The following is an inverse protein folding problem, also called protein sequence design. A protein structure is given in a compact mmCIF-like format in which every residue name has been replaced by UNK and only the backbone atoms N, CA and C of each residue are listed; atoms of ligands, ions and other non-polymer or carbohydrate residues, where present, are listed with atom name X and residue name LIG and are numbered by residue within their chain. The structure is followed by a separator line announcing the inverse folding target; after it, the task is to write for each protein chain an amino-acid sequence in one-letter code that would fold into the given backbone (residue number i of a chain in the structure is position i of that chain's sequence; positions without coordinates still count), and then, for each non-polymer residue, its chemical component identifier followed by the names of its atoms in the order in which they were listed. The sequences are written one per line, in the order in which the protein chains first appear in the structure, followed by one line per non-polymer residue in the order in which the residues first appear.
data_IF_854889737983
#
_entry.id   IF_854889737983
#
_cell.length_a   1.000
_cell.length_b   1.000
_cell.length_c   1.000
_cell.angle_alpha   90.00
_cell.angle_beta   90.00
_cell.angle_gamma   90.00
#
_symmetry.space_group_name_H-M   'P 1'
#
loop_
_entity.id
_entity.type
_entity.pdbx_description
1 polymer ?
#
# COMPACT_ATOMS: atom_id res chain seq x y z
N UNK A 1 -39.39 -43.62 7.59
CA UNK A 1 -38.39 -43.13 7.64
C UNK A 1 -37.05 -42.97 8.03
N UNK A 2 -36.21 -44.51 8.06
CA UNK A 2 -35.17 -44.82 8.32
C UNK A 2 -34.38 -44.87 6.26
N UNK A 3 -34.76 -44.98 5.66
CA UNK A 3 -34.23 -45.03 4.31
C UNK A 3 -34.36 -43.61 3.69
N UNK A 4 -34.11 -42.39 3.95
CA UNK A 4 -34.34 -40.98 3.44
C UNK A 4 -32.75 -40.52 4.16
N UNK A 5 -32.30 -41.25 4.98
CA UNK A 5 -31.08 -40.43 5.76
C UNK A 5 -30.03 -41.40 5.48
N UNK A 6 -30.25 -42.29 4.46
CA UNK A 6 -28.97 -43.42 4.11
C UNK A 6 -28.66 -42.89 2.99
N UNK A 7 -29.44 -42.14 1.89
CA UNK A 7 -29.17 -41.51 0.56
C UNK A 7 -28.46 -40.30 0.35
N UNK A 8 -28.99 -39.63 1.81
CA UNK A 8 -28.38 -37.99 1.61
C UNK A 8 -26.47 -37.91 2.20
N UNK A 9 -26.45 -39.00 3.03
CA UNK A 9 -24.65 -39.55 3.04
C UNK A 9 -24.24 -40.05 1.90
N UNK A 10 -25.09 -40.87 1.36
CA UNK A 10 -24.36 -41.41 -0.14
C UNK A 10 -23.80 -40.21 -1.14
N UNK A 11 -24.96 -39.31 -0.97
CA UNK A 11 -24.70 -37.95 -2.14
C UNK A 11 -23.66 -37.40 -1.99
N UNK A 12 -23.32 -36.81 -0.34
CA UNK A 12 -22.37 -36.19 0.08
C UNK A 12 -20.95 -36.49 -0.25
N UNK A 13 -20.97 -38.21 0.03
CA UNK A 13 -19.75 -38.86 0.01
C UNK A 13 -19.35 -38.48 -1.63
N UNK A 14 -20.24 -38.98 -2.11
CA UNK A 14 -20.14 -38.90 -3.90
C UNK A 14 -19.86 -37.54 -4.62
N UNK A 15 -20.10 -36.39 -4.10
CA UNK A 15 -19.50 -35.10 -4.35
C UNK A 15 -18.32 -35.03 -3.60
N UNK A 16 -18.21 -35.34 -2.55
CA UNK A 16 -16.26 -35.04 -2.21
C UNK A 16 -15.30 -35.81 -2.74
N UNK A 17 -15.82 -36.94 -3.19
CA UNK A 17 -14.67 -37.59 -4.25
C UNK A 17 -14.83 -37.37 -5.65
N UNK A 18 -15.67 -36.21 -6.28
CA UNK A 18 -15.80 -35.62 -7.16
C UNK A 18 -14.71 -34.30 -7.31
N UNK A 19 -14.70 -33.69 -5.73
CA UNK A 19 -13.96 -32.69 -5.62
C UNK A 19 -12.50 -32.98 -5.50
N UNK A 20 -12.48 -33.96 -4.86
CA UNK A 20 -10.95 -34.72 -4.63
C UNK A 20 -9.98 -34.94 -6.16
N UNK A 21 -11.44 -35.44 -7.45
CA UNK A 21 -10.56 -35.70 -8.31
C UNK A 21 -10.15 -34.65 -9.20
N UNK A 22 -11.04 -33.31 -9.23
CA UNK A 22 -10.77 -32.11 -9.71
C UNK A 22 -9.47 -31.78 -8.93
N UNK A 23 -9.27 -31.40 -7.83
CA UNK A 23 -7.77 -31.12 -7.48
C UNK A 23 -6.53 -32.37 -7.66
N UNK A 24 -6.85 -33.08 -7.87
CA UNK A 24 -5.75 -34.41 -7.73
C UNK A 24 -5.31 -33.86 -9.98
N UNK A 25 -6.28 -33.93 -10.17
CA UNK A 25 -6.17 -33.27 -11.84
C UNK A 25 -5.56 -31.88 -12.16
N UNK A 26 -6.11 -31.29 -11.38
CA UNK A 26 -5.26 -29.79 -11.26
C UNK A 26 -3.72 -30.01 -10.87
N UNK A 27 -3.29 -30.73 -10.24
CA UNK A 27 -1.69 -31.33 -9.64
C UNK A 27 -0.80 -31.88 -10.69
N UNK A 28 -1.65 -32.63 -11.52
CA UNK A 28 -0.65 -32.81 -12.68
C UNK A 28 -0.36 -31.92 -13.78
N UNK A 29 -0.40 -30.72 -13.42
CA UNK A 29 0.29 -29.61 -14.52
C UNK A 29 2.00 -29.31 -13.80
N UNK A 30 3.06 -29.84 -14.61
CA UNK A 30 4.07 -29.80 -13.93
C UNK A 30 4.71 -28.38 -14.18
N UNK A 31 4.06 -27.25 -14.07
CA UNK A 31 4.49 -25.97 -14.21
C UNK A 31 3.96 -25.19 -12.77
N UNK A 32 3.43 -25.68 -11.63
CA UNK A 32 3.38 -24.91 -10.43
C UNK A 32 3.99 -25.98 -9.47
N UNK A 33 5.36 -25.52 -8.90
CA UNK A 33 6.18 -26.25 -7.88
C UNK A 33 5.67 -25.36 -6.74
N UNK A 34 4.12 -26.10 -6.37
CA UNK A 34 3.77 -26.00 -5.30
C UNK A 34 3.96 -27.33 -4.53
N UNK A 35 4.82 -27.18 -3.02
CA UNK A 35 5.23 -27.98 -2.69
C UNK A 35 3.62 -28.66 -1.83
N UNK A 36 3.19 -29.72 -2.34
CA UNK A 36 1.72 -30.13 -1.71
C UNK A 36 2.60 -31.23 -1.43
N UNK A 37 2.78 -31.02 0.54
CA UNK A 37 3.06 -31.94 1.33
C UNK A 37 1.93 -32.06 1.76
N UNK A 38 1.76 -33.75 1.56
CA UNK A 38 1.70 -34.61 2.48
C UNK A 38 0.56 -34.34 4.16
N UNK A 39 -0.35 -33.72 4.93
CA UNK A 39 -0.97 -34.48 5.95
C UNK A 39 -2.30 -34.80 5.82
N UNK A 40 -2.58 -35.84 5.50
CA UNK A 40 -3.65 -36.24 5.67
C UNK A 40 -3.34 -37.52 7.17
N UNK A 41 -3.26 -36.67 8.56
CA UNK A 41 -4.00 -37.57 9.24
C UNK A 41 -5.20 -36.96 10.18
N UNK A 42 -5.62 -37.99 10.01
CA UNK A 42 -7.03 -38.45 10.96
C UNK A 42 -6.96 -37.92 12.36
N UNK A 43 -7.65 -37.21 12.38
CA UNK A 43 -7.56 -36.67 13.97
C UNK A 43 -9.22 -36.14 13.85
N UNK A 44 -9.68 -36.63 14.19
CA UNK A 44 -11.17 -36.56 15.14
C UNK A 44 -12.00 -35.26 14.32
N UNK A 45 -13.03 -35.17 13.40
CA UNK A 45 -13.70 -34.33 13.12
C UNK A 45 -13.35 -32.42 13.54
N UNK A 46 -12.54 -32.18 13.55
CA UNK A 46 -11.94 -30.94 13.48
C UNK A 46 -12.32 -30.48 11.92
N UNK A 47 -12.63 -29.39 10.91
CA UNK A 47 -12.57 -28.17 9.95
C UNK A 47 -11.01 -28.74 9.37
N UNK A 48 -10.41 -29.05 8.56
CA UNK A 48 -8.95 -29.08 8.15
C UNK A 48 -9.36 -28.06 6.90
N UNK A 49 -8.57 -26.86 7.42
CA UNK A 49 -8.20 -25.76 6.65
C UNK A 49 -7.19 -25.88 6.33
N UNK A 50 -7.57 -25.71 4.57
CA UNK A 50 -6.14 -25.68 3.61
C UNK A 50 -5.46 -24.52 3.44
N UNK A 51 -4.31 -24.00 3.26
CA UNK A 51 -3.55 -23.27 2.89
C UNK A 51 -2.94 -23.43 2.05
N UNK A 52 -2.56 -22.64 0.88
CA UNK A 52 -1.16 -22.32 0.23
C UNK A 52 -0.33 -21.61 0.85
N UNK A 53 0.90 -21.99 0.99
CA UNK A 53 2.21 -21.70 1.30
C UNK A 53 3.08 -21.33 0.46
N UNK A 54 3.43 -20.55 -0.76
CA UNK A 54 4.16 -20.39 -1.51
C UNK A 54 5.80 -20.56 -0.83
N UNK A 55 6.90 -20.93 -1.27
CA UNK A 55 8.22 -21.05 -1.27
C UNK A 55 8.56 -19.84 -2.56
N UNK A 56 8.68 -19.03 -2.19
CA UNK A 56 9.50 -17.42 -2.88
C UNK A 56 10.98 -18.07 -2.91
N UNK A 57 12.14 -18.35 -3.07
CA UNK A 57 12.87 -18.66 -2.78
C UNK A 57 13.35 -19.90 -1.83
N UNK A 58 14.53 -20.68 -2.17
CA UNK A 58 14.76 -22.07 -1.61
C UNK A 58 14.96 -21.49 0.02
N UNK A 59 13.61 -22.45 0.64
CA UNK A 59 13.56 -22.27 2.36
C UNK A 59 13.08 -20.73 2.86
N UNK A 60 12.25 -19.87 1.81
CA UNK A 60 11.93 -18.98 2.20
C UNK A 60 10.24 -19.06 1.70
N UNK A 61 9.57 -18.94 2.97
CA UNK A 61 8.39 -19.15 2.71
C UNK A 61 7.57 -18.16 2.54
N UNK A 62 6.27 -17.66 1.94
CA UNK A 62 5.16 -16.48 2.35
C UNK A 62 4.13 -17.06 3.18
N UNK A 63 4.38 -16.95 4.74
CA UNK A 63 2.95 -17.32 5.98
C UNK A 63 2.48 -16.15 5.77
N UNK A 64 2.50 -15.06 5.32
CA UNK A 64 1.53 -13.97 5.62
C UNK A 64 -0.33 -13.91 5.32
N UNK A 65 -1.21 -13.13 5.42
CA UNK A 65 -2.12 -13.60 5.44
C UNK A 65 -2.98 -12.41 4.31
N UNK A 66 -4.12 -12.52 3.73
CA UNK A 66 -4.77 -12.28 2.99
C UNK A 66 -6.42 -11.62 3.12
N UNK A 67 -6.30 -10.07 3.68
CA UNK A 67 -7.84 -9.83 3.81
C UNK A 67 -8.68 -9.77 2.54
N UNK A 68 -9.08 -10.25 2.26
CA UNK A 68 -10.47 -10.09 1.07
C UNK A 68 -11.44 -8.98 1.53
N UNK A 69 -12.13 -8.98 2.94
CA UNK A 69 -13.13 -8.08 3.13
C UNK A 69 -12.60 -6.72 3.68
N UNK A 70 -11.80 -6.61 3.77
CA UNK A 70 -11.22 -5.26 4.53
C UNK A 70 -11.56 -4.37 3.37
N UNK A 71 -12.04 -3.47 3.74
CA UNK A 71 -12.73 -1.84 3.15
C UNK A 71 -12.11 -0.19 3.10
N UNK A 72 -11.33 -0.89 4.54
CA UNK A 72 -10.86 1.10 5.08
C UNK A 72 -9.86 0.26 5.80
N UNK A 73 -8.50 1.19 5.37
CA UNK A 73 -7.46 1.16 6.07
C UNK A 73 -7.26 2.35 6.61
N UNK A 74 -6.80 2.14 7.98
CA UNK A 74 -6.55 3.20 8.97
C UNK A 74 -7.77 4.45 9.27
N UNK A 75 -9.28 3.70 8.95
CA UNK A 75 -10.32 4.46 9.06
C UNK A 75 -10.10 5.33 7.86
N UNK A 76 -9.43 5.58 6.72
CA UNK A 76 -8.96 6.71 5.77
C UNK A 76 -9.08 6.39 4.63
N UNK A 77 -7.89 5.25 4.42
CA UNK A 77 -7.59 4.55 2.68
C UNK A 77 -8.97 3.58 2.49
N UNK A 78 -9.75 4.09 1.81
CA UNK A 78 -10.19 2.93 0.54
C UNK A 78 -9.72 1.58 0.37
N UNK A 79 -10.05 0.18 0.39
CA UNK A 79 -9.30 -0.62 -0.22
C UNK A 79 -10.29 -1.66 -0.65
N UNK A 80 -10.82 -1.36 -2.39
CA UNK A 80 -11.68 -1.89 -3.22
C UNK A 80 -11.34 -2.98 -3.06
N UNK A 81 -10.07 -3.65 -3.62
CA UNK A 81 -9.26 -4.95 -3.44
C UNK A 81 -9.34 -5.72 -2.20
N UNK A 82 -9.34 -5.65 -1.10
CA UNK A 82 -9.19 -5.90 0.16
C UNK A 82 -7.64 -5.66 0.27
N UNK A 83 -6.27 -6.47 0.84
CA UNK A 83 -5.24 -6.07 1.18
C UNK A 83 -4.74 -7.46 1.77
N UNK A 84 -3.39 -7.79 2.06
CA UNK A 84 -2.29 -8.52 2.19
C UNK A 84 -1.62 -8.37 3.70
N UNK A 85 -1.59 -9.22 4.75
CA UNK A 85 -0.31 -8.65 5.69
C UNK A 85 0.56 -10.21 5.65
N UNK A 86 1.79 -9.56 4.93
CA UNK A 86 2.57 -10.50 4.58
C UNK A 86 3.91 -10.49 5.60
N UNK A 87 4.02 -12.14 5.31
CA UNK A 87 4.94 -12.18 6.72
C UNK A 87 6.00 -13.52 6.40
N UNK A 88 6.97 -13.52 6.42
CA UNK A 88 7.83 -14.66 5.62
C UNK A 88 8.55 -15.58 6.93
N UNK A 89 8.55 -16.67 6.80
CA UNK A 89 9.76 -17.67 7.00
C UNK A 89 10.88 -17.94 6.58
N UNK A 90 11.93 -17.85 6.91
CA UNK A 90 12.80 -18.53 6.72
C UNK A 90 13.89 -19.14 6.97
N UNK A 91 14.24 -20.10 6.38
CA UNK A 91 15.28 -21.35 7.07
C UNK A 91 16.35 -21.38 7.00
N UNK A 92 17.30 -20.90 7.83
CA UNK A 92 18.76 -21.86 7.37
C UNK A 92 19.03 -23.54 7.75
N UNK A 93 20.00 -23.54 7.60
CA UNK A 93 20.81 -25.24 8.18
C UNK A 93 20.48 -25.45 9.51
N UNK A 94 20.86 -24.18 10.40
CA UNK A 94 21.37 -24.18 11.56
C UNK A 94 20.26 -23.44 12.65
N UNK A 95 19.30 -22.12 11.93
CA UNK A 95 18.68 -21.45 12.58
C UNK A 95 17.16 -20.97 11.42
N UNK A 96 16.18 -20.91 11.93
CA UNK A 96 14.66 -20.12 11.90
C UNK A 96 14.50 -19.21 11.99
N UNK A 97 14.21 -18.01 11.09
CA UNK A 97 13.33 -16.71 11.83
C UNK A 97 12.09 -16.59 10.76
N UNK A 98 11.13 -15.36 11.73
CA UNK A 98 10.16 -15.29 10.93
C UNK A 98 10.36 -13.83 10.37
N UNK A 99 10.09 -12.70 9.66
CA UNK A 99 10.45 -11.52 8.85
C UNK A 99 9.06 -10.70 9.26
N UNK A 100 8.57 -10.36 9.86
CA UNK A 100 7.45 -8.90 9.82
C UNK A 100 6.31 -10.15 10.92
N UNK A 101 5.17 -10.23 11.45
CA UNK A 101 3.75 -10.58 11.53
C UNK A 101 2.66 -10.21 10.83
N UNK A 102 1.31 -10.27 11.16
CA UNK A 102 0.03 -10.26 10.77
C UNK A 102 -0.44 -9.46 11.40
N UNK A 103 -2.16 -8.98 11.21
CA UNK A 103 -2.83 -8.01 11.49
C UNK A 103 -3.70 -8.94 12.64
N UNK A 104 -4.00 -8.29 13.78
CA UNK A 104 -5.24 -8.41 14.57
C UNK A 104 -6.09 -9.40 13.99
N UNK A 105 -5.90 -10.84 14.69
CA UNK A 105 -7.58 -11.70 14.10
C UNK A 105 -6.74 -12.80 13.02
N UNK A 106 -5.40 -12.84 12.53
CA UNK A 106 -4.91 -13.85 11.85
C UNK A 106 -3.74 -14.85 12.53
N UNK A 107 -3.41 -14.19 13.60
CA UNK A 107 -2.82 -15.09 14.44
C UNK A 107 -3.25 -16.18 14.39
N UNK A 108 -4.11 -16.61 14.17
CA UNK A 108 -4.14 -18.45 14.50
C UNK A 108 -3.99 -19.21 12.67
N UNK A 109 -4.05 -18.19 11.76
CA UNK A 109 -3.83 -18.60 10.57
C UNK A 109 -2.79 -18.56 10.10
N UNK A 110 -1.65 -17.83 10.81
CA UNK A 110 -0.33 -17.17 10.58
C UNK A 110 0.66 -18.44 11.27
N UNK A 111 0.32 -18.86 13.00
CA UNK A 111 0.59 -19.95 13.54
C UNK A 111 0.67 -21.17 12.70
N UNK A 112 -0.84 -21.58 12.27
CA UNK A 112 -1.17 -22.77 11.43
C UNK A 112 -0.42 -23.28 10.46
N UNK A 113 0.53 -21.76 9.31
CA UNK A 113 1.18 -22.05 8.23
C UNK A 113 2.88 -22.18 9.25
N UNK A 114 2.94 -21.69 9.72
CA UNK A 114 4.49 -21.69 10.33
C UNK A 114 4.09 -23.44 10.39
N UNK A 115 3.32 -23.62 11.06
CA UNK A 115 3.62 -25.36 11.54
C UNK A 115 3.72 -26.18 11.15
N UNK A 116 2.99 -25.81 10.03
CA UNK A 116 3.02 -26.98 8.08
C UNK A 116 4.39 -26.93 7.97
N UNK A 117 5.23 -25.66 7.95
CA UNK A 117 6.89 -26.03 7.61
C UNK A 117 7.52 -26.10 8.48
N UNK A 118 7.78 -25.72 9.77
CA UNK A 118 8.47 -25.89 10.56
C UNK A 118 7.57 -25.59 12.15
N UNK A 119 8.45 -25.51 13.35
CA UNK A 119 7.47 -26.16 14.79
C UNK A 119 8.13 -24.31 14.94
N UNK A 120 7.03 -23.71 15.71
CA UNK A 120 6.89 -22.57 16.05
C UNK A 120 7.67 -21.97 17.23
N UNK A 121 7.80 -23.24 18.24
CA UNK A 121 8.45 -23.24 19.33
C UNK A 121 9.87 -23.02 19.54
N UNK A 122 10.50 -23.74 18.28
CA UNK A 122 11.79 -23.81 17.91
C UNK A 122 12.33 -23.00 17.03
N UNK A 123 11.51 -21.62 16.95
CA UNK A 123 11.95 -20.61 16.01
C UNK A 123 13.43 -19.66 17.08
N UNK A 124 13.82 -19.40 15.90
CA UNK A 124 15.03 -18.62 16.87
C UNK A 124 15.06 -17.07 16.95
N UNK A 125 14.54 -16.59 15.86
CA UNK A 125 14.64 -15.30 16.05
C UNK A 125 13.16 -14.49 14.86
N UNK A 126 12.68 -13.84 15.84
CA UNK A 126 11.28 -12.55 15.33
C UNK A 126 12.12 -11.26 14.83
N UNK A 127 11.84 -10.80 13.35
CA UNK A 127 12.60 -9.65 12.97
C UNK A 127 11.27 -9.19 13.04
N UNK A 128 11.23 -7.77 13.11
CA UNK A 128 10.56 -6.75 12.95
C UNK A 128 10.84 -5.22 11.89
N UNK A 129 10.92 -5.23 10.82
CA UNK A 129 10.88 -4.35 9.53
C UNK A 129 10.63 -3.21 10.05
N UNK A 130 8.97 -3.43 10.91
CA UNK A 130 8.21 -1.92 10.91
C UNK A 130 7.39 -2.87 11.89
N UNK A 131 7.14 -1.24 12.53
CA UNK A 131 6.61 -1.61 14.18
C UNK A 131 4.89 -1.14 14.07
N UNK A 132 4.38 -0.58 13.33
CA UNK A 132 2.94 -0.73 12.79
C UNK A 132 2.39 -2.09 13.26
N UNK A 133 0.81 -1.78 13.75
CA UNK A 133 0.12 -2.77 14.55
C UNK A 133 -0.29 -3.99 13.46
N UNK A 134 -0.04 -3.63 12.19
CA UNK A 134 -0.93 -4.71 11.15
C UNK A 134 0.23 -5.60 10.84
N UNK A 135 1.87 -5.11 10.95
CA UNK A 135 2.86 -6.14 10.96
C UNK A 135 3.17 -6.58 11.74
N UNK A 136 2.93 -5.69 13.29
CA UNK A 136 3.35 -6.05 14.63
C UNK A 136 2.53 -6.71 15.75
N UNK A 137 1.28 -6.53 15.42
CA UNK A 137 0.30 -6.78 16.53
C UNK A 137 0.59 -8.68 17.20
N UNK A 138 1.11 -9.53 16.11
CA UNK A 138 1.43 -10.86 16.77
C UNK A 138 2.52 -11.15 17.20
N UNK A 139 3.39 -10.09 17.63
CA UNK A 139 4.88 -10.00 18.14
C UNK A 139 4.79 -11.03 19.33
N UNK A 140 3.79 -10.28 19.78
CA UNK A 140 3.57 -11.06 21.67
C UNK A 140 3.38 -12.35 21.44
N UNK A 141 1.99 -12.90 20.38
CA UNK A 141 1.88 -13.87 20.80
C UNK A 141 2.81 -15.10 19.86
N UNK A 142 3.59 -14.46 19.00
CA UNK A 142 4.74 -15.44 18.55
C UNK A 142 5.87 -15.74 19.43
N UNK A 143 6.18 -14.37 20.26
CA UNK A 143 6.92 -14.62 21.23
C UNK A 143 6.57 -15.11 22.66
N UNK A 144 5.55 -15.59 22.50
CA UNK A 144 4.84 -16.38 24.50
C UNK A 144 4.77 -17.95 23.59
N UNK A 145 4.61 -17.95 21.77
CA UNK A 145 4.89 -19.81 21.25
C UNK A 145 6.12 -20.08 21.19
N UNK A 146 6.80 -19.14 21.22
CA UNK A 146 8.32 -19.08 20.73
C UNK A 146 8.96 -18.67 22.20
N UNK A 147 9.34 -19.83 23.13
CA UNK A 147 9.86 -19.32 24.15
C UNK A 147 11.86 -18.84 24.31
N UNK A 148 12.32 -19.24 23.06
CA UNK A 148 13.56 -19.13 23.23
C UNK A 148 13.86 -18.17 21.96
N UNK A 149 12.89 -17.31 21.06
CA UNK A 149 13.00 -16.82 19.85
C UNK A 149 13.47 -15.36 20.75
N UNK A 150 14.39 -14.74 19.77
CA UNK A 150 15.15 -13.25 20.15
C UNK A 150 14.21 -12.33 19.39
N UNK A 151 13.65 -11.57 19.87
CA UNK A 151 13.45 -10.79 18.82
C UNK A 151 14.27 -9.80 18.53
N UNK A 152 14.23 -8.96 17.11
CA UNK A 152 15.64 -8.73 17.16
C UNK A 152 14.89 -7.09 15.55
N UNK A 153 15.14 -6.20 15.76
CA UNK A 153 14.97 -4.62 15.35
C UNK A 153 15.92 -3.64 15.62
N UNK A 154 15.60 -2.65 14.96
CA UNK A 154 16.35 -1.16 15.08
C UNK A 154 16.29 -0.64 16.76
N UNK A 155 17.22 -0.24 16.94
CA UNK A 155 16.75 0.74 18.73
C UNK A 155 15.87 1.86 19.17
N UNK A 156 15.58 1.94 17.89
CA UNK A 156 14.30 2.64 17.49
C UNK A 156 12.92 1.84 17.34
N UNK A 157 13.28 0.62 16.94
CA UNK A 157 11.91 -0.15 16.83
C UNK A 157 11.76 -0.91 18.11
N UNK A 158 12.64 -1.13 19.05
CA UNK A 158 12.44 -0.95 20.43
C UNK A 158 11.79 -0.67 20.70
N UNK A 159 11.92 0.30 21.20
CA UNK A 159 11.26 2.03 21.09
C UNK A 159 9.67 1.84 21.12
N UNK A 160 9.46 1.89 19.61
CA UNK A 160 8.25 1.98 19.33
C UNK A 160 6.99 0.52 19.58
N UNK A 161 7.75 -0.55 19.15
CA UNK A 161 7.32 -2.11 19.48
C UNK A 161 6.90 -2.01 21.14
N UNK A 162 7.67 -1.57 22.22
CA UNK A 162 7.17 -1.06 23.64
C UNK A 162 6.52 -0.34 23.41
N UNK A 163 5.59 0.36 22.48
CA UNK A 163 4.27 0.95 23.19
C UNK A 163 3.14 0.77 23.22
N UNK A 164 3.16 -0.95 22.19
CA UNK A 164 1.89 -1.81 21.93
C UNK A 164 2.21 -3.03 22.53
N UNK A 165 3.83 -3.75 22.93
CA UNK A 165 4.34 -4.88 23.44
C UNK A 165 4.95 -4.70 24.71
N UNK A 166 4.46 -5.92 25.77
CA UNK A 166 5.68 -5.89 26.84
C UNK A 166 6.94 -6.93 25.96
N UNK A 167 7.73 -6.45 26.09
CA UNK A 167 9.00 -6.94 25.28
C UNK A 167 9.69 -7.88 26.15
N UNK A 168 10.27 -8.50 26.08
CA UNK A 168 11.00 -9.43 27.25
C UNK A 168 12.68 -8.90 26.82
N UNK A 169 13.22 -7.64 27.94
CA UNK A 169 14.32 -7.51 27.59
C UNK A 169 15.95 -8.33 27.45
N UNK A 170 15.67 -9.58 27.95
CA UNK A 170 16.53 -10.55 28.05
C UNK A 170 16.91 -11.16 26.35
N UNK A 171 15.57 -11.29 25.84
CA UNK A 171 15.01 -11.35 24.59
C UNK A 171 14.97 -10.60 23.36
N UNK A 172 15.69 -9.34 23.52
CA UNK A 172 15.88 -8.21 22.64
C UNK A 172 17.09 -8.03 22.29
N UNK A 173 17.22 -8.27 20.10
CA UNK A 173 18.93 -7.93 20.06
C UNK A 173 18.59 -7.01 19.28
N UNK A 174 19.28 -5.82 19.62
CA UNK A 174 19.23 -4.30 18.87
C UNK A 174 19.96 -4.72 17.84
N UNK A 175 19.88 -4.15 16.39
CA UNK A 175 20.58 -4.23 14.98
C UNK A 175 20.57 -2.82 14.70
N UNK A 176 21.55 -2.63 13.55
CA UNK A 176 21.60 -1.30 13.26
C UNK A 176 22.31 -1.41 11.95
N UNK A 177 22.40 -0.52 10.71
CA UNK A 177 22.67 -0.11 9.46
C UNK A 177 23.65 -1.04 8.68
N UNK A 178 23.49 -1.99 8.34
CA UNK A 178 24.49 -3.04 7.70
C UNK A 178 25.43 -4.42 8.49
N UNK A 179 24.31 -4.28 10.10
CA UNK A 179 24.52 -5.30 10.76
C UNK A 179 24.04 -6.76 9.97
N UNK A 180 24.43 -7.71 10.44
CA UNK A 180 23.95 -9.10 9.47
C UNK A 180 23.68 -10.02 10.83
N UNK A 181 23.07 -11.39 10.43
CA UNK A 181 22.96 -12.36 11.46
C UNK A 181 22.61 -13.59 10.57
N UNK A 182 23.49 -14.20 10.63
CA UNK A 182 23.97 -16.05 10.47
C UNK A 182 22.73 -16.96 10.75
N UNK A 183 22.07 -17.47 9.71
CA UNK A 183 21.08 -18.68 10.22
C UNK A 183 21.60 -19.77 9.33
N UNK A 184 22.96 -19.95 9.64
CA UNK A 184 23.51 -21.59 8.66
C UNK A 184 23.22 -20.97 7.39
N UNK A 185 24.22 -21.26 6.55
CA UNK A 185 24.29 -20.88 5.10
C UNK A 185 23.61 -19.93 4.60
N UNK A 186 22.92 -18.80 5.15
CA UNK A 186 21.74 -17.64 4.66
C UNK A 186 22.58 -17.06 5.98
N UNK A 187 22.34 -15.77 5.57
CA UNK A 187 22.47 -14.37 6.26
C UNK A 187 21.22 -13.50 6.27
N UNK A 188 21.13 -12.84 7.33
CA UNK A 188 19.93 -11.93 6.95
C UNK A 188 20.62 -10.74 7.27
N UNK A 189 21.11 -9.58 6.49
CA UNK A 189 21.56 -8.43 6.32
C UNK A 189 20.45 -7.07 6.79
N UNK A 190 20.69 -6.22 7.83
CA UNK A 190 19.67 -5.48 7.75
C UNK A 190 19.89 -3.96 7.06
N UNK A 191 19.22 -3.07 6.99
CA UNK A 191 19.44 -1.41 5.95
C UNK A 191 18.53 -0.69 6.43
N UNK A 192 18.69 0.17 7.61
CA UNK A 192 18.18 1.15 8.24
C UNK A 192 17.48 2.05 7.21
N UNK A 193 15.99 2.03 7.22
CA UNK A 193 15.32 2.88 6.20
C UNK A 193 14.04 3.66 6.77
N UNK A 194 14.82 5.01 7.79
CA UNK A 194 13.88 5.65 8.44
C UNK A 194 12.96 6.63 7.68
N UNK A 195 11.51 6.49 8.56
CA UNK A 195 10.62 7.34 7.74
C UNK A 195 9.98 6.54 6.82
N UNK A 196 9.87 5.51 6.38
CA UNK A 196 9.34 4.68 5.46
C UNK A 196 8.65 3.55 5.78
N UNK A 197 7.25 3.56 6.51
CA UNK A 197 7.02 4.89 6.64
C UNK A 197 7.12 6.00 8.07
N UNK A 198 7.40 4.79 8.75
CA UNK A 198 7.50 5.35 10.67
C UNK A 198 9.48 5.28 10.84
N UNK A 199 9.72 6.09 11.85
CA UNK A 199 11.19 7.03 12.30
C UNK A 199 11.81 5.59 12.48
N UNK A 200 11.28 4.16 12.36
CA UNK A 200 12.04 2.79 13.08
C UNK A 200 12.02 2.05 11.97
N UNK A 201 11.69 2.12 10.97
CA UNK A 201 11.43 1.24 9.65
C UNK A 201 13.36 0.62 9.02
N UNK A 202 13.22 -0.42 8.93
CA UNK A 202 14.54 -1.67 8.58
C UNK A 202 13.93 -2.26 7.19
N UNK A 203 14.63 -2.34 6.24
CA UNK A 203 14.62 -3.67 5.36
C UNK A 203 15.63 -4.76 5.85
N UNK A 204 15.68 -5.97 5.52
CA UNK A 204 15.93 -7.31 5.72
C UNK A 204 16.15 -7.87 3.98
N UNK A 205 17.37 -8.10 3.97
CA UNK A 205 18.30 -8.42 2.82
C UNK A 205 18.23 -9.43 3.29
N UNK A 206 18.78 -10.81 2.06
CA UNK A 206 19.04 -12.07 2.01
C UNK A 206 19.76 -12.30 0.78
N UNK A 207 21.67 -11.80 0.76
CA UNK A 207 22.22 -11.74 -0.31
C UNK A 207 22.50 -13.27 -1.01
N UNK A 208 22.32 -14.54 -0.24
CA UNK A 208 22.37 -15.98 -1.12
C UNK A 208 21.02 -16.36 -2.01
N UNK A 209 19.85 -15.75 -1.24
CA UNK A 209 18.78 -16.17 -2.33
C UNK A 209 18.49 -14.92 -2.97
N UNK A 210 18.99 -13.42 -3.14
CA UNK A 210 18.91 -12.38 -3.89
C UNK A 210 17.57 -11.56 -3.12
N UNK A 211 16.97 -12.06 -1.91
CA UNK A 211 15.80 -11.74 -1.60
C UNK A 211 15.92 -10.31 -0.89
N UNK A 212 14.80 -9.33 -1.19
CA UNK A 212 14.91 -7.65 -0.17
C UNK A 212 13.36 -8.17 -0.14
N UNK A 213 13.83 -7.65 1.77
CA UNK A 213 12.28 -7.60 2.86
C UNK A 213 12.24 -6.03 3.10
N UNK A 214 11.42 -4.98 2.32
CA UNK A 214 11.33 -3.85 2.39
C UNK A 214 10.00 -3.63 3.35
N UNK A 215 9.51 -4.21 3.73
CA UNK A 215 8.58 -3.86 4.08
C UNK A 215 7.40 -3.26 3.40
N UNK A 216 6.94 -2.42 3.94
CA UNK A 216 5.81 -1.00 3.52
C UNK A 216 6.69 -0.71 2.19
N UNK A 217 7.34 -0.41 1.96
CA UNK A 217 8.39 0.17 0.55
C UNK A 217 7.82 -0.74 -0.22
N UNK A 218 7.64 -0.52 -1.74
CA UNK A 218 7.12 -0.76 -1.96
C UNK A 218 5.55 -1.96 -2.47
N UNK A 219 4.86 -1.77 -1.51
CA UNK A 219 3.64 -2.54 -0.93
C UNK A 219 2.42 -1.82 -2.22
N UNK A 220 1.58 -2.68 -2.10
CA UNK A 220 0.23 -2.26 -2.64
C UNK A 220 -0.67 -3.11 -1.75
N UNK A 221 -2.24 -2.27 -2.18
CA UNK A 221 -3.33 -2.72 -1.40
C UNK A 221 -4.05 -3.62 -2.34
N UNK A 222 -3.62 -5.13 -1.94
CA UNK A 222 -4.58 -6.11 -2.89
C UNK A 222 -4.29 -7.65 -2.15
N UNK A 223 -5.52 -7.75 -2.46
CA UNK A 223 -5.64 -9.61 -1.34
C UNK A 223 -5.48 -10.65 -2.68
N UNK A 224 -4.90 -10.17 -4.27
CA UNK A 224 -5.21 -10.70 -5.28
C UNK A 224 -4.13 -11.30 -5.39
N UNK A 225 -3.86 -12.37 -5.94
CA UNK A 225 -2.60 -13.04 -6.34
C UNK A 225 -1.42 -13.16 -5.13
N UNK A 226 -0.46 -13.90 -5.38
CA UNK A 226 0.90 -14.09 -4.85
C UNK A 226 1.49 -13.31 -5.28
N UNK A 227 2.11 -13.33 -6.75
CA UNK A 227 3.15 -12.56 -7.53
C UNK A 227 2.91 -11.64 -8.49
N UNK A 228 3.52 -10.78 -8.54
CA UNK A 228 3.08 -9.37 -9.79
C UNK A 228 2.76 -9.66 -10.78
N UNK A 229 3.45 -11.30 -11.60
CA UNK A 229 2.44 -11.55 -12.81
C UNK A 229 1.10 -11.85 -12.51
N UNK A 230 0.80 -12.36 -11.37
CA UNK A 230 -0.79 -12.31 -11.31
C UNK A 230 -1.91 -11.02 -11.15
N UNK A 231 -1.64 -10.25 -11.10
CA UNK A 231 -2.06 -8.94 -10.99
C UNK A 231 -1.89 -7.74 -12.17
N UNK A 232 -3.12 -7.63 -12.84
CA UNK A 232 -3.51 -6.81 -14.11
C UNK A 232 -2.46 -5.33 -14.16
N UNK A 233 -3.25 -5.05 -12.82
CA UNK A 233 -3.52 -3.57 -12.14
C UNK A 233 -2.41 -3.40 -11.12
N UNK A 234 -1.22 -3.90 -11.22
CA UNK A 234 -0.67 -4.16 -10.38
C UNK A 234 0.25 -2.37 -10.17
N UNK A 235 0.66 -1.77 -11.44
CA UNK A 235 1.24 -0.16 -11.36
C UNK A 235 0.29 0.59 -10.66
N UNK A 236 -0.95 0.20 -11.28
CA UNK A 236 -1.88 1.40 -10.93
C UNK A 236 -2.33 1.65 -8.93
N UNK A 237 -2.22 0.22 -8.87
CA UNK A 237 -2.58 0.02 -7.25
C UNK A 237 -1.30 0.36 -6.55
N UNK A 238 0.21 0.01 -6.78
CA UNK A 238 1.00 0.52 -6.23
C UNK A 238 1.38 1.51 -6.02
N UNK A 239 0.71 2.72 -6.87
CA UNK A 239 0.99 3.97 -7.32
C UNK A 239 -0.32 4.72 -6.73
N UNK A 240 -1.31 4.38 -6.00
CA UNK A 240 -2.09 4.46 -4.86
C UNK A 240 -1.77 4.45 -3.82
N UNK A 241 -1.13 3.17 -3.46
CA UNK A 241 -0.51 2.89 -2.14
C UNK A 241 0.73 3.90 -2.06
N UNK A 242 1.69 3.99 -2.74
CA UNK A 242 2.71 5.35 -2.67
C UNK A 242 1.93 6.67 -2.44
N UNK A 243 0.96 7.19 -3.09
CA UNK A 243 0.70 8.16 -3.13
C UNK A 243 -0.55 8.51 -1.86
N UNK A 244 -1.02 7.23 -1.07
CA UNK A 244 -1.59 7.49 0.00
C UNK A 244 -0.57 7.43 1.29
N UNK A 245 0.44 6.59 1.27
CA UNK A 245 1.32 6.49 2.33
C UNK A 245 2.86 6.94 2.03
N UNK A 246 3.53 6.67 1.19
CA UNK A 246 4.89 7.05 0.91
C UNK A 246 5.28 8.39 0.32
N UNK A 247 4.40 9.15 -0.33
CA UNK A 247 4.74 10.57 -1.05
C UNK A 247 5.21 11.53 -0.31
N UNK A 248 4.46 11.45 0.81
CA UNK A 248 5.42 12.70 1.69
C UNK A 248 6.67 12.24 1.78
N UNK A 249 7.08 11.14 2.21
CA UNK A 249 9.00 11.05 2.58
C UNK A 249 9.51 10.67 1.04
N UNK A 250 8.98 11.17 0.01
CA UNK A 250 9.72 10.65 -1.50
C UNK A 250 11.03 10.70 -1.43
N UNK A 251 11.81 12.25 -0.98
CA UNK A 251 13.24 12.30 -0.78
C UNK A 251 14.04 11.36 0.06
N UNK A 252 13.02 10.17 1.16
CA UNK A 252 13.52 9.47 2.15
C UNK A 252 13.57 8.12 1.18
N UNK A 253 12.34 8.30 0.46
CA UNK A 253 12.55 6.89 -0.41
C UNK A 253 13.76 6.59 -1.80
N UNK A 254 13.83 7.98 -2.27
CA UNK A 254 15.13 8.27 -2.78
C UNK A 254 16.19 8.01 -2.23
N UNK A 255 16.76 7.60 -1.22
CA UNK A 255 18.08 8.09 -0.40
C UNK A 255 17.85 6.05 0.08
N UNK A 256 16.74 5.67 0.04
CA UNK A 256 16.54 4.54 0.11
C UNK A 256 17.03 3.33 -0.69
N UNK A 257 16.30 3.77 -2.18
CA UNK A 257 16.55 3.38 -3.43
C UNK A 257 18.15 3.52 -3.83
N UNK A 258 18.78 4.21 -3.22
CA UNK A 258 20.09 4.38 -3.52
C UNK A 258 21.29 3.65 -2.49
N UNK A 259 20.25 3.19 -1.33
CA UNK A 259 20.97 2.56 -0.55
C UNK A 259 21.12 0.79 -0.98
N UNK A 260 20.09 0.74 -1.78
CA UNK A 260 20.18 -0.66 -2.79
C UNK A 260 20.13 -1.13 -3.42
N UNK A 261 20.87 0.53 -4.59
CA UNK A 261 20.97 -0.07 -5.87
C UNK A 261 22.35 -1.01 -6.44
N UNK A 262 23.07 -1.04 -5.48
CA UNK A 262 23.90 -2.09 -5.59
C UNK A 262 24.26 -3.95 -5.50
N UNK A 263 22.93 -3.52 -4.73
CA UNK A 263 22.55 -5.08 -4.08
C UNK A 263 21.96 -5.74 -5.75
N UNK A 264 22.21 -6.78 -5.24
CA UNK A 264 21.53 -7.99 -6.57
C UNK A 264 20.68 -8.59 -6.50
N UNK A 265 19.55 -7.79 -6.54
CA UNK A 265 18.21 -8.14 -6.16
C UNK A 265 17.43 -8.86 -7.00
N UNK A 266 16.84 -10.38 -6.61
CA UNK A 266 15.63 -11.03 -7.49
C UNK A 266 14.31 -11.06 -7.41
N UNK A 267 14.45 -10.68 -6.00
CA UNK A 267 12.70 -10.83 -5.41
C UNK A 267 12.67 -9.41 -4.47
N UNK A 268 11.78 -9.03 -4.84
CA UNK A 268 10.87 -8.11 -3.43
C UNK A 268 9.76 -8.53 -2.83
N UNK A 269 10.24 -9.08 -1.02
CA UNK A 269 8.98 -9.31 -0.90
C UNK A 269 8.20 -8.66 0.11
N UNK A 270 7.29 -7.57 -0.34
CA UNK A 270 6.96 -5.97 0.56
C UNK A 270 5.99 -6.89 1.56
N UNK A 271 5.66 -5.62 2.61
CA UNK A 271 4.43 -6.63 3.75
C UNK A 271 2.88 -6.49 3.45
N UNK A 272 2.94 -5.53 1.85
CA UNK A 272 1.20 -5.81 1.47
C UNK A 272 1.67 -6.09 0.08
N UNK A 273 0.45 -6.48 -0.46
CA UNK A 273 0.18 -6.76 -1.74
C UNK A 273 1.29 -7.88 -2.91
N UNK A 274 2.05 -8.33 -3.83
CA UNK A 274 2.38 -9.37 -4.13
C UNK A 274 4.00 -9.38 -3.90
N UNK A 275 4.46 -10.14 -4.35
CA UNK A 275 5.87 -10.66 -4.81
C UNK A 275 6.67 -10.61 -5.85
N UNK A 276 7.33 -9.70 -5.65
CA UNK A 276 8.14 -9.08 -6.89
C UNK A 276 8.79 -10.14 -7.08
N UNK A 277 8.56 -10.80 -8.23
CA UNK A 277 9.68 -11.85 -9.32
C UNK A 277 10.81 -11.02 -10.20
N UNK A 278 9.60 -10.18 -11.03
CA UNK A 278 10.50 -8.86 -11.63
C UNK A 278 10.67 -7.71 -11.29
N UNK A 279 12.11 -7.26 -10.00
CA UNK A 279 12.02 -6.60 -9.29
C UNK A 279 12.03 -4.65 -10.09
N UNK A 280 12.08 -5.16 -11.44
CA UNK A 280 12.10 -3.93 -12.31
C UNK A 280 10.45 -3.24 -12.75
N UNK A 281 9.49 -3.75 -12.78
CA UNK A 281 8.49 -3.79 -12.77
C UNK A 281 7.83 -2.33 -11.39
N UNK A 282 8.91 -2.51 -10.18
CA UNK A 282 8.49 -1.43 -9.63
C UNK A 282 9.94 -1.00 -8.83
N UNK A 283 10.92 -0.85 -9.31
CA UNK A 283 11.87 0.23 -8.94
C UNK A 283 11.78 1.44 -9.81
N UNK A 284 11.68 1.00 -10.91
CA UNK A 284 11.35 2.01 -11.98
C UNK A 284 10.67 2.97 -11.65
N UNK A 285 8.57 2.32 -11.50
CA UNK A 285 8.21 3.44 -11.33
C UNK A 285 8.53 4.33 -9.85
N UNK A 286 9.03 3.69 -8.80
CA UNK A 286 9.47 4.17 -7.40
C UNK A 286 10.40 4.86 -8.00
N UNK A 287 11.45 4.93 -8.59
CA UNK A 287 12.47 5.86 -9.10
C UNK A 287 11.93 7.31 -9.69
N UNK A 288 10.99 7.10 -10.28
CA UNK A 288 10.28 8.47 -11.39
C UNK A 288 9.51 8.99 -10.25
N UNK A 289 8.85 8.29 -9.14
CA UNK A 289 7.73 8.77 -8.34
C UNK A 289 8.80 9.55 -6.82
N UNK A 290 9.42 9.10 -6.47
CA UNK A 290 10.19 9.68 -5.56
C UNK A 290 11.40 10.77 -5.85
N UNK A 291 12.03 10.73 -6.95
CA UNK A 291 12.37 11.66 -7.94
C UNK A 291 11.49 12.68 -8.00
N UNK A 292 9.97 12.64 -7.54
CA UNK A 292 8.76 13.63 -8.22
C UNK A 292 8.78 14.01 -9.29
N UNK A 293 9.25 12.75 -10.28
CA UNK A 293 8.78 13.24 -11.45
C UNK A 293 7.27 13.55 -12.50
N UNK A 294 6.99 14.51 -12.84
CA UNK A 294 5.83 14.78 -13.02
C UNK A 294 5.03 14.89 -14.72
N UNK A 295 4.23 14.12 -14.83
CA UNK A 295 3.65 14.13 -16.24
C UNK A 295 3.10 15.53 -16.69
N UNK A 296 2.87 15.57 -17.96
CA UNK A 296 2.34 16.30 -18.73
C UNK A 296 0.55 16.45 -18.47
N UNK A 297 -0.02 16.66 -16.93
CA UNK A 297 -0.80 15.83 -16.54
C UNK A 297 -1.52 17.16 -15.22
N UNK A 298 -3.22 17.23 -15.15
CA UNK A 298 -3.58 18.14 -14.77
C UNK A 298 -4.82 17.87 -14.02
N UNK A 299 -4.85 17.50 -12.39
CA UNK A 299 -5.38 16.71 -11.88
C UNK A 299 -6.57 17.86 -11.64
N UNK A 300 -7.70 17.69 -11.44
CA UNK A 300 -8.49 18.75 -11.20
C UNK A 300 -10.10 18.22 -9.87
N UNK A 301 -9.72 18.76 -8.75
CA UNK A 301 -10.66 18.14 -7.84
C UNK A 301 -11.58 19.22 -7.07
N UNK A 302 -12.93 18.62 -7.57
CA UNK A 302 -13.96 20.02 -6.97
C UNK A 302 -15.17 19.16 -6.26
N UNK A 303 -16.27 20.72 -5.88
CA UNK A 303 -17.44 20.83 -5.45
C UNK A 303 -18.31 21.42 -6.43
N UNK A 304 -19.39 21.10 -6.32
CA UNK A 304 -20.41 22.30 -7.19
C UNK A 304 -21.83 21.64 -6.73
N UNK A 305 -22.47 22.52 -5.96
CA UNK A 305 -23.65 22.79 -5.71
C UNK A 305 -25.10 23.22 -6.95
N UNK A 306 -24.30 23.70 -7.41
CA UNK A 306 -26.04 25.22 -7.89
C UNK A 306 -25.07 24.74 -9.18
N UNK A 307 -23.65 24.08 -9.84
CA UNK A 307 -23.04 24.20 -11.27
C UNK A 307 -22.26 25.16 -11.89
N UNK A 308 -22.21 26.38 -11.02
CA UNK A 308 -21.63 27.78 -11.34
C UNK A 308 -19.75 27.02 -11.18
N UNK A 309 -19.65 26.68 -10.00
CA UNK A 309 -18.52 25.44 -9.69
C UNK A 309 -18.08 25.03 -10.77
N UNK A 310 -18.63 24.13 -11.17
CA UNK A 310 -18.55 23.06 -12.43
C UNK A 310 -18.23 23.57 -13.67
N UNK A 311 -19.15 24.73 -13.86
CA UNK A 311 -19.09 25.50 -15.01
C UNK A 311 -17.59 25.90 -15.59
N UNK A 312 -16.92 26.83 -14.73
CA UNK A 312 -15.56 27.22 -14.69
C UNK A 312 -14.77 25.97 -14.88
N UNK A 313 -14.83 25.13 -13.74
CA UNK A 313 -14.14 23.48 -14.09
C UNK A 313 -14.35 23.26 -15.27
N UNK A 314 -15.18 22.89 -16.25
CA UNK A 314 -15.00 22.07 -17.15
C UNK A 314 -14.82 23.23 -18.30
N UNK A 315 -15.02 24.63 -18.46
CA UNK A 315 -14.10 25.39 -19.15
C UNK A 315 -12.77 25.55 -19.12
N UNK A 316 -12.27 25.46 -18.20
CA UNK A 316 -10.55 25.46 -17.87
C UNK A 316 -10.40 23.69 -18.55
N UNK A 317 -10.52 22.95 -17.84
CA UNK A 317 -10.55 21.23 -18.49
C UNK A 317 -10.89 21.62 -20.07
N UNK A 318 -11.42 22.27 -21.02
CA UNK A 318 -11.58 22.05 -22.47
C UNK A 318 -10.55 22.93 -23.09
N UNK A 319 -10.01 23.67 -22.41
CA UNK A 319 -8.95 24.52 -22.53
C UNK A 319 -7.78 24.08 -22.56
N UNK A 320 -7.56 23.08 -21.52
CA UNK A 320 -6.14 22.20 -21.03
C UNK A 320 -6.55 21.33 -21.94
N UNK A 321 -7.38 20.39 -22.37
CA UNK A 321 -7.46 19.43 -23.15
C UNK A 321 -7.00 19.93 -24.98
N UNK A 322 -7.67 20.94 -25.14
CA UNK A 322 -7.18 21.46 -26.41
C UNK A 322 -5.64 21.42 -27.01
N UNK A 323 -5.12 22.08 -25.86
CA UNK A 323 -3.70 22.07 -25.72
C UNK A 323 -3.25 21.00 -25.52
N UNK A 324 -3.36 19.81 -25.58
CA UNK A 324 -2.55 18.82 -25.05
C UNK A 324 -2.71 18.00 -24.17
N UNK A 325 -2.91 17.91 -22.86
CA UNK A 325 -3.01 18.33 -21.34
C UNK A 325 -3.74 17.06 -20.89
N UNK A 326 -3.68 15.92 -20.02
CA UNK A 326 -3.96 15.04 -19.86
C UNK A 326 -4.72 15.16 -18.64
N UNK A 327 -6.25 15.17 -18.70
CA UNK A 327 -6.71 16.02 -17.54
C UNK A 327 -7.69 14.71 -16.98
N UNK A 328 -7.54 14.96 -15.53
CA UNK A 328 -8.28 13.76 -14.56
C UNK A 328 -8.69 14.60 -13.83
N UNK A 329 -10.12 14.14 -13.81
CA UNK A 329 -11.28 15.11 -12.77
C UNK A 329 -12.10 14.67 -12.05
N UNK A 330 -12.05 14.96 -10.89
CA UNK A 330 -12.98 14.19 -9.47
C UNK A 330 -13.88 14.75 -9.09
N UNK A 331 -15.49 14.55 -9.03
CA UNK A 331 -16.14 15.59 -8.03
C UNK A 331 -15.78 14.89 -6.85
N UNK A 332 -15.53 15.25 -6.26
CA UNK A 332 -15.45 15.24 -4.14
C UNK A 332 -16.44 14.89 -3.47
N UNK A 333 -17.66 14.60 -4.16
CA UNK A 333 -19.06 14.42 -3.67
C UNK A 333 -19.24 12.64 -4.25
N UNK A 334 -18.52 11.88 -5.06
CA UNK A 334 -18.98 10.79 -5.53
C UNK A 334 -17.20 9.86 -5.79
N UNK A 335 -16.18 10.63 -5.76
CA UNK A 335 -15.14 10.08 -5.64
C UNK A 335 -14.50 9.76 -5.01
N UNK A 336 -14.02 8.52 -4.95
CA UNK A 336 -12.78 7.77 -3.86
C UNK A 336 -11.51 8.62 -3.90
N UNK A 337 -10.99 9.05 -2.52
CA UNK A 337 -10.26 9.26 -2.34
C UNK A 337 -8.45 8.91 -2.68
N UNK A 338 -8.78 7.61 -2.73
CA UNK A 338 -7.42 6.73 -3.08
C UNK A 338 -7.16 7.55 -4.65
N UNK A 339 -8.34 7.19 -5.65
CA UNK A 339 -8.12 7.38 -6.98
C UNK A 339 -7.37 8.89 -7.17
N UNK A 340 -7.67 10.07 -6.31
CA UNK A 340 -7.63 11.26 -6.20
C UNK A 340 -5.72 11.32 -5.64
N UNK A 341 -5.49 10.38 -4.07
CA UNK A 341 -3.99 10.01 -4.07
C UNK A 341 -2.92 9.49 -5.12
N UNK A 342 -3.26 8.62 -5.90
CA UNK A 342 -3.14 8.46 -6.59
C UNK A 342 -2.83 9.25 -8.18
N UNK A 343 -3.67 10.06 -8.50
CA UNK A 343 -3.39 10.80 -9.30
C UNK A 343 -2.50 12.06 -8.75
N UNK A 344 -2.43 12.29 -7.39
CA UNK A 344 -1.45 13.43 -7.11
C UNK A 344 0.11 12.75 -7.18
N UNK A 345 0.05 12.22 -7.52
CA UNK A 345 1.95 11.01 -7.30
C UNK A 345 2.73 11.22 -8.69
N UNK A 346 1.85 12.09 -10.09
CA UNK A 346 2.61 12.80 -11.07
C UNK A 346 1.90 13.54 -11.82
N UNK A 347 0.90 14.63 -10.93
CA UNK A 347 -0.01 15.63 -11.47
C UNK A 347 1.34 16.86 -11.64
N UNK A 348 1.53 17.18 -13.20
CA UNK A 348 2.10 18.59 -12.71
C UNK A 348 1.19 19.63 -12.32
N UNK A 349 -0.14 19.62 -12.65
CA UNK A 349 -0.85 20.71 -12.33
C UNK A 349 -2.02 19.75 -11.08
N UNK A 350 -2.51 21.00 -10.26
CA UNK A 350 -3.71 20.96 -9.78
C UNK A 350 -4.99 21.99 -9.67
N UNK A 351 -6.00 21.81 -9.89
CA UNK A 351 -6.87 22.51 -10.05
C UNK A 351 -8.17 22.49 -9.12
N UNK A 352 -8.57 22.95 -7.74
CA UNK A 352 -9.40 23.44 -6.98
C UNK A 352 -10.93 23.58 -7.06
N UNK A 353 -11.75 23.05 -7.54
CA UNK A 353 -13.11 24.10 -7.39
C UNK A 353 -13.93 23.96 -5.67
N UNK A 354 -14.13 24.64 -5.73
CA UNK A 354 -14.97 24.97 -4.56
C UNK A 354 -16.23 26.18 -3.97
N UNK A 355 -17.40 25.66 -3.83
CA UNK A 355 -18.50 27.13 -3.51
C UNK A 355 -18.28 27.43 -2.10
N UNK A 356 -18.33 28.35 -2.16
CA UNK A 356 -18.25 29.13 -0.69
C UNK A 356 -19.90 28.36 0.55
N UNK A 357 -19.60 27.99 1.45
CA UNK A 357 -20.89 27.33 2.27
C UNK A 357 -20.49 28.01 3.93
N UNK A 358 -21.08 28.95 4.54
CA UNK A 358 -20.93 29.31 6.10
C UNK A 358 -19.79 30.56 5.91
N UNK A 359 -19.42 31.02 4.84
CA UNK A 359 -18.18 31.62 4.76
C UNK A 359 -17.08 30.90 3.95
N UNK A 360 -17.03 30.36 4.10
CA UNK A 360 -15.87 29.13 4.13
C UNK A 360 -15.27 28.54 3.42
N UNK A 361 -14.37 27.16 2.51
CA UNK A 361 -14.59 26.11 1.70
C UNK A 361 -16.12 25.27 2.35
N UNK A 362 -16.57 24.54 0.93
CA UNK A 362 -17.63 23.61 0.98
C UNK A 362 -16.27 22.27 1.74
N UNK A 363 -16.94 21.61 2.98
CA UNK A 363 -16.24 20.48 3.75
C UNK A 363 -15.46 19.80 2.84
N UNK A 364 -16.23 19.30 2.03
CA UNK A 364 -15.48 18.09 1.23
C UNK A 364 -14.23 18.61 -0.07
N UNK A 365 -14.30 20.04 -0.30
CA UNK A 365 -13.59 20.79 -1.04
C UNK A 365 -12.30 21.33 0.16
N UNK A 366 -12.62 21.63 1.50
CA UNK A 366 -11.61 21.51 2.31
C UNK A 366 -10.67 20.58 2.59
N UNK A 367 -11.60 19.10 3.05
CA UNK A 367 -10.74 17.92 2.78
C UNK A 367 -9.72 17.49 1.51
N UNK A 368 -10.06 17.65 0.23
CA UNK A 368 -9.54 17.78 -0.45
C UNK A 368 -8.43 18.26 -0.93
N UNK A 369 -8.09 19.48 -0.23
CA UNK A 369 -7.27 20.73 -0.23
C UNK A 369 -6.37 20.57 0.96
N UNK A 370 -6.62 20.14 2.04
CA UNK A 370 -6.07 19.39 3.07
C UNK A 370 -5.55 18.27 2.65
N UNK A 371 -5.47 17.33 1.59
CA UNK A 371 -4.92 16.20 1.98
C UNK A 371 -4.05 16.89 0.48
N UNK A 372 -4.09 17.51 -0.70
CA UNK A 372 -2.82 17.95 -1.11
C UNK A 372 -2.05 18.64 -0.37
N UNK A 373 -2.00 19.21 0.80
CA UNK A 373 -1.33 19.69 1.87
C UNK A 373 -0.63 18.65 2.46
N UNK A 374 -1.41 17.67 3.11
CA UNK A 374 -0.66 16.87 3.67
C UNK A 374 -0.01 15.43 3.11
N UNK A 375 -0.23 15.15 1.90
CA UNK A 375 0.58 14.24 0.61
C UNK A 375 1.74 15.16 0.07
N UNK A 376 1.42 16.41 -0.31
CA UNK A 376 2.60 17.00 -0.44
C UNK A 376 3.48 16.75 -2.23
N UNK A 377 2.26 16.58 -2.87
CA UNK A 377 2.83 16.19 -4.16
C UNK A 377 3.75 16.78 -5.00
N UNK A 378 4.00 16.62 -6.00
CA UNK A 378 5.35 17.30 -6.35
C UNK A 378 4.67 18.36 -7.83
N UNK A 379 3.47 18.31 -7.75
CA UNK A 379 3.02 19.37 -8.99
C UNK A 379 3.85 20.82 -8.39
N UNK A 380 3.76 21.76 -9.60
CA UNK A 380 4.59 22.30 -10.14
C UNK A 380 3.37 24.11 -10.02
N UNK A 381 2.32 23.54 -10.53
CA UNK A 381 1.37 24.89 -10.76
C UNK A 381 0.25 24.35 -9.86
N UNK A 382 -0.82 25.38 -9.78
CA UNK A 382 -2.31 25.22 -8.87
C UNK A 382 -3.13 26.62 -9.37
N UNK A 383 -4.41 26.19 -9.08
CA UNK A 383 -5.32 27.02 -10.23
C UNK A 383 -6.62 26.65 -8.60
N UNK A 384 -7.09 28.06 -8.49
CA UNK A 384 -8.21 27.69 -7.03
C UNK A 384 -9.83 28.70 -8.26
N UNK A 385 -10.78 27.91 -8.37
CA UNK A 385 -12.26 28.41 -8.78
C UNK A 385 -13.06 28.44 -7.60
N UNK A 386 -13.76 29.45 -7.44
CA UNK A 386 -14.28 29.47 -6.47
C UNK A 386 -15.92 29.99 -7.02
N UNK A 387 -17.46 29.62 -6.51
CA UNK A 387 -18.28 30.34 -6.54
C UNK A 387 -19.31 30.74 -5.02
N UNK A 388 -20.18 31.83 -5.00
CA UNK A 388 -20.53 32.20 -3.77
C UNK A 388 -21.63 32.68 -3.97
N UNK A 389 -22.39 32.76 -3.23
CA UNK A 389 -23.86 33.42 -3.18
C UNK A 389 -24.02 34.82 -2.66
N UNK A 390 -23.04 34.79 -1.05
CA UNK A 390 -22.98 35.76 0.14
C UNK A 390 -21.61 34.93 0.75
N UNK A 391 -21.17 36.38 0.89
CA UNK A 391 -19.74 36.02 1.60
C UNK A 391 -18.63 35.06 0.77
N UNK A 392 -17.57 35.68 0.73
CA UNK A 392 -16.93 34.42 -0.07
C UNK A 392 -15.39 34.70 0.85
N UNK A 393 -15.24 33.55 1.14
CA UNK A 393 -13.77 33.34 1.83
C UNK A 393 -13.10 32.17 1.63
N UNK A 394 -13.92 31.50 0.75
CA UNK A 394 -13.18 29.92 0.67
C UNK A 394 -11.94 30.28 -0.13
N UNK A 395 -12.19 31.09 -1.11
CA UNK A 395 -10.04 31.54 -1.79
C UNK A 395 -9.41 31.32 -0.68
N UNK A 396 -9.67 32.52 -0.03
CA UNK A 396 -8.71 32.84 0.96
C UNK A 396 -8.82 31.72 1.80
N UNK A 397 -9.59 30.68 2.51
CA UNK A 397 -8.95 29.64 3.23
C UNK A 397 -8.09 28.66 2.39
N UNK A 398 -8.72 28.30 0.73
CA UNK A 398 -7.71 27.46 -0.14
C UNK A 398 -6.64 27.84 -0.30
N UNK A 399 -6.09 29.29 -0.16
CA UNK A 399 -4.83 30.27 -0.83
C UNK A 399 -3.61 29.66 1.10
N UNK A 400 -4.56 30.03 1.99
CA UNK A 400 -3.29 29.69 3.65
C UNK A 400 -3.18 27.87 3.46
N UNK A 401 -4.00 26.99 2.89
CA UNK A 401 -3.85 25.91 3.64
C UNK A 401 -2.97 25.18 2.00
N UNK A 402 -2.37 25.40 1.24
CA UNK A 402 -1.58 25.41 -0.32
C UNK A 402 -0.36 25.99 -0.01
N UNK A 403 -0.50 27.26 0.91
CA UNK A 403 1.02 27.56 0.82
C UNK A 403 2.15 26.72 1.21
N UNK A 404 2.10 25.78 2.24
CA UNK A 404 2.96 25.03 2.65
C UNK A 404 3.53 23.73 0.80
N UNK A 405 2.47 23.44 0.30
CA UNK A 405 2.73 22.98 -1.22
C UNK A 405 3.74 23.99 -1.88
N UNK A 406 4.53 24.75 -1.58
CA UNK A 406 5.13 25.24 -2.52
C UNK A 406 4.77 25.84 -3.88
N UNK A 407 3.64 25.36 -4.71
CA UNK A 407 2.95 25.35 -5.89
C UNK A 407 2.51 26.80 -6.19
N UNK A 408 2.79 27.04 -7.48
CA UNK A 408 3.20 28.74 -7.91
C UNK A 408 1.48 28.25 -8.54
N UNK A 409 0.67 29.83 -8.05
CA UNK A 409 -0.79 29.60 -7.94
C UNK A 409 -0.73 30.50 -9.45
N UNK A 410 -1.31 29.89 -10.07
CA UNK A 410 -1.44 30.41 -11.66
C UNK A 410 -2.53 31.85 -11.79
N UNK A 411 -3.40 31.15 -10.98
CA UNK A 411 -4.63 32.01 -11.12
C UNK A 411 -5.72 31.32 -9.74
N UNK A 412 -6.71 32.94 -9.92
CA UNK A 412 -7.71 32.38 -8.86
C UNK A 412 -8.76 33.21 -9.29
N UNK A 413 -9.94 32.76 -9.18
CA UNK A 413 -11.19 33.03 -9.71
C UNK A 413 -12.12 32.79 -8.79
N UNK A 414 -13.12 34.07 -7.95
CA UNK A 414 -14.34 33.80 -7.43
C UNK A 414 -15.24 34.54 -8.05
N UNK A 415 -16.75 34.04 -8.60
CA UNK A 415 -17.62 34.32 -9.07
C UNK A 415 -19.00 34.62 -8.30
N UNK A 416 -19.79 35.43 -7.65
CA UNK A 416 -20.69 35.50 -7.21
C UNK A 416 -22.25 35.20 -8.24
N UNK A 417 -22.62 34.48 -7.74
CA UNK A 417 -23.94 33.53 -8.37
C UNK A 417 -23.46 32.59 -9.16
N UNK A 418 -24.09 32.23 -10.83
CA UNK A 418 -23.79 31.97 -11.96
C UNK A 418 -22.83 32.22 -12.67
N UNK A 419 -21.55 31.65 -13.19
CA UNK A 419 -20.43 31.92 -13.92
C UNK A 419 -21.18 32.67 -15.21
N UNK A 420 -20.58 34.01 -15.39
CA UNK A 420 -20.92 34.62 -16.78
C UNK A 420 -19.96 34.68 -17.99
N UNK A 421 -20.61 35.22 -19.09
CA UNK A 421 -19.70 35.07 -20.06
C UNK A 421 -17.89 35.81 -19.61
N UNK A 422 -18.16 36.60 -19.37
CA UNK A 422 -17.10 37.32 -18.98
C UNK A 422 -16.20 37.05 -17.96
N UNK A 423 -16.55 35.96 -16.75
CA UNK A 423 -16.11 35.49 -15.94
C UNK A 423 -15.76 34.11 -16.48
N UNK A 424 -16.57 33.40 -17.72
CA UNK A 424 -15.70 32.14 -18.39
C UNK A 424 -14.35 32.95 -19.34
N UNK A 425 -14.48 33.37 -19.86
CA UNK A 425 -13.63 34.21 -20.73
C UNK A 425 -12.41 34.78 -19.48
N UNK A 426 -12.32 35.10 -18.38
CA UNK A 426 -11.20 34.85 -17.29
C UNK A 426 -10.58 33.82 -16.92
N UNK A 427 -11.83 32.68 -16.74
CA UNK A 427 -11.09 31.26 -16.61
C UNK A 427 -10.40 30.71 -18.25
N UNK A 428 -10.91 31.06 -19.29
CA UNK A 428 -9.91 31.03 -20.24
C UNK A 428 -8.75 31.37 -20.24
N UNK A 429 -8.81 32.59 -20.31
CA UNK A 429 -7.10 32.73 -20.29
C UNK A 429 -6.22 32.32 -19.27
N UNK A 430 -6.87 31.90 -17.97
CA UNK A 430 -5.66 31.16 -16.75
C UNK A 430 -5.63 30.23 -17.56
N UNK A 431 -6.24 28.77 -18.01
CA UNK A 431 -6.26 28.22 -18.62
C UNK A 431 -5.35 27.93 -19.53
N UNK A 432 -5.03 28.94 -20.38
CA UNK A 432 -4.20 29.53 -21.42
C UNK A 432 -2.82 29.09 -20.92
N UNK A 433 -2.74 30.53 -19.66
CA UNK A 433 -1.29 30.63 -18.90
C UNK A 433 -0.96 29.59 -18.46
N UNK A 434 -2.00 28.62 -17.98
CA UNK A 434 -1.21 27.47 -17.16
C UNK A 434 -0.74 26.21 -18.64
N UNK A 435 -1.34 26.07 -19.24
CA UNK A 435 -0.81 25.20 -20.49
C UNK A 435 0.18 25.84 -21.37
N UNK A 436 0.64 26.90 -20.97
CA UNK A 436 1.94 27.69 -21.21
C UNK A 436 3.36 27.33 -20.75
N UNK A 437 2.70 27.46 -19.20
CA UNK A 437 3.49 27.37 -18.24
C UNK A 437 3.54 25.75 -18.42
N UNK A 438 3.36 24.78 -18.78
CA UNK A 438 3.15 23.18 -18.68
C UNK A 438 3.97 23.20 -20.10
N UNK A 439 4.16 23.80 -20.97
CA UNK A 439 5.48 23.50 -21.92
C UNK A 439 6.79 23.55 -21.48
N UNK A 440 7.05 24.43 -20.60
CA UNK A 440 8.47 24.98 -20.07
C UNK A 440 8.93 24.12 -18.94
#
# INVERSE_FOLDING_TARGET
MKNIIFEERSAKCQSYRHLIDIVLKLIERPETSVCFLNFIKDNGGKNMEIYSIPEIARNVFWVGAKDWNRRMFDALIPLPQGTSYNAYLVKGEEKTTLIDTVNPGFEKEFENKINMISNLEKLDYLIMNHAEPDHASAIRYIMDMAPKAMFVTTDKGVKMASLYHELPEARVKVVADGDSLDLGGKTLRFIEAPWLHWPETMFTYIPEDKVLFPCDFFGAHTSQGVYDEDIEDLIPLAKCYYGEIMMPFGKLGAKALEKIKDLDIKIIAPSHGPIYKNPQRILEPYAKWTAGETENKALIVYVSMWGSTAQMIRTIAEILLKEGVDIRMYDLAVSDIGDIARELVDSRVIILGTPTVLGDMHPLALYGTYLVKALNPPAKYGVVLGSFGWGGGALKQAGEILVPSKMEIVGTLQVKGRAREEDLKKVEEIGRELAQKMKT
#
